data_IF_664856159417
#
_entry.id   IF_664856159417
#
_cell.length_a   1.000
_cell.length_b   1.000
_cell.length_c   1.000
_cell.angle_alpha   90.00
_cell.angle_beta   90.00
_cell.angle_gamma   90.00
#
_symmetry.space_group_name_H-M   'P 1'
#
loop_
_entity.id
_entity.type
_entity.pdbx_description
1 polymer ?
#
# COMPACT_ATOMS: atom_id res chain seq x y z
N UNK A 1 -11.98 -10.87 -11.32
CA UNK A 1 -10.41 -10.53 -11.95
C UNK A 1 -9.74 -10.66 -10.62
N UNK A 2 -8.96 -11.27 -10.91
CA UNK A 2 -7.46 -11.01 -9.48
C UNK A 2 -6.55 -9.93 -9.72
N UNK A 3 -5.69 -9.90 -8.81
CA UNK A 3 -4.69 -9.31 -9.33
C UNK A 3 -3.73 -8.86 -9.89
N UNK A 4 -3.49 -10.20 -10.38
CA UNK A 4 -2.73 -11.04 -11.45
C UNK A 4 -2.90 -10.30 -12.74
N UNK A 5 -4.49 -10.74 -12.58
CA UNK A 5 -5.04 -10.32 -13.97
C UNK A 5 -5.31 -8.53 -14.13
N UNK A 6 -5.42 -8.13 -13.03
CA UNK A 6 -5.61 -6.51 -13.24
C UNK A 6 -4.09 -6.11 -13.43
N UNK A 7 -2.95 -6.47 -13.18
CA UNK A 7 -1.98 -6.08 -13.52
C UNK A 7 -1.58 -6.23 -14.74
N UNK A 8 -1.75 -7.49 -15.42
CA UNK A 8 -1.82 -8.02 -16.89
C UNK A 8 -2.23 -6.88 -17.70
N UNK A 9 -3.45 -6.50 -17.70
CA UNK A 9 -4.73 -5.04 -18.00
C UNK A 9 -4.23 -4.25 -18.24
N UNK A 10 -3.34 -3.89 -16.86
CA UNK A 10 -2.91 -2.50 -17.16
C UNK A 10 -1.86 -1.92 -17.50
N UNK A 11 -0.89 -2.88 -17.54
CA UNK A 11 0.40 -2.22 -18.52
C UNK A 11 0.45 -2.98 -20.00
N UNK A 12 0.10 -4.17 -19.97
CA UNK A 12 -0.32 -5.20 -21.52
C UNK A 12 -1.17 -4.77 -21.83
N UNK A 13 -2.53 -3.86 -21.54
CA UNK A 13 -3.39 -4.02 -22.16
C UNK A 13 -4.56 -5.34 -22.49
N UNK A 14 -5.46 -5.81 -23.34
CA UNK A 14 -6.75 -6.97 -23.88
C UNK A 14 -5.80 -6.66 -24.99
N UNK A 15 -4.79 -7.81 -25.44
CA UNK A 15 -4.79 -8.36 -27.31
C UNK A 15 -5.82 -8.46 -27.89
N UNK A 16 -7.19 -9.03 -27.56
CA UNK A 16 -8.12 -9.12 -27.76
C UNK A 16 -9.21 -8.39 -28.30
N UNK A 17 -9.26 -7.28 -27.26
CA UNK A 17 -9.94 -6.00 -27.53
C UNK A 17 -9.75 -5.04 -27.91
N UNK A 18 -8.22 -4.77 -28.54
CA UNK A 18 -7.70 -3.50 -29.17
C UNK A 18 -8.28 -2.64 -27.68
N UNK A 19 -7.99 -3.03 -26.83
CA UNK A 19 -7.71 -1.43 -25.32
C UNK A 19 -6.87 -1.84 -25.56
N UNK A 20 -6.13 -0.94 -25.46
CA UNK A 20 -4.28 -0.66 -25.28
C UNK A 20 -4.46 -0.59 -23.42
N UNK A 21 -2.86 -0.43 -22.90
CA UNK A 21 -3.15 -0.46 -21.65
C UNK A 21 -3.60 0.63 -20.57
N UNK A 22 -4.42 0.10 -19.43
CA UNK A 22 -5.50 0.76 -19.13
C UNK A 22 -4.96 1.77 -18.26
N UNK A 23 -3.41 1.96 -17.80
CA UNK A 23 -2.90 3.15 -17.67
C UNK A 23 -3.33 4.40 -18.07
N UNK A 24 -3.19 4.20 -19.90
CA UNK A 24 -3.30 5.31 -21.04
C UNK A 24 -4.71 5.62 -20.60
N UNK A 25 -5.79 5.09 -20.14
CA UNK A 25 -7.10 5.75 -20.28
C UNK A 25 -7.42 6.64 -18.94
N UNK A 26 -8.29 7.96 -19.71
CA UNK A 26 -7.99 9.00 -18.60
C UNK A 26 -9.83 8.55 -17.75
N UNK A 27 -9.72 8.92 -16.76
CA UNK A 27 -10.83 8.61 -16.04
C UNK A 27 -11.99 9.46 -16.23
N UNK A 28 -11.84 10.05 -17.21
CA UNK A 28 -12.83 10.96 -17.74
C UNK A 28 -13.10 9.90 -19.22
N UNK A 29 -12.86 9.16 -19.70
CA UNK A 29 -13.58 8.10 -20.78
C UNK A 29 -14.15 7.34 -19.91
N UNK A 30 -14.15 7.18 -18.64
CA UNK A 30 -15.27 6.09 -17.74
C UNK A 30 -16.82 6.94 -17.86
N UNK A 31 -17.17 6.01 -18.10
CA UNK A 31 -19.27 6.54 -18.84
C UNK A 31 -19.40 6.92 -16.93
N UNK A 32 -19.38 5.40 -16.72
CA UNK A 32 -20.21 5.34 -15.08
C UNK A 32 -19.31 6.05 -14.14
N UNK A 33 -19.87 6.23 -13.11
CA UNK A 33 -19.79 6.73 -12.05
C UNK A 33 -19.14 5.70 -11.12
N UNK A 34 -19.59 4.90 -10.76
CA UNK A 34 -19.22 3.25 -9.91
C UNK A 34 -17.99 2.43 -10.71
N UNK A 35 -17.82 2.68 -11.99
CA UNK A 35 -16.88 2.34 -13.17
C UNK A 35 -15.23 3.41 -12.68
N UNK A 36 -15.84 4.79 -12.39
CA UNK A 36 -14.61 5.29 -12.54
C UNK A 36 -14.53 5.37 -10.76
N UNK A 37 -15.11 5.04 -9.83
CA UNK A 37 -14.57 4.66 -8.66
C UNK A 37 -13.80 3.30 -8.47
N UNK A 38 -14.40 2.67 -9.09
CA UNK A 38 -13.41 1.34 -9.36
C UNK A 38 -12.57 1.66 -10.13
N UNK A 39 -11.73 1.50 -11.17
CA UNK A 39 -11.12 2.47 -12.01
C UNK A 39 -9.62 2.89 -10.98
N UNK A 40 -10.42 4.11 -10.50
CA UNK A 40 -9.93 5.08 -9.37
C UNK A 40 -9.15 4.03 -8.04
N UNK A 41 -9.81 2.96 -7.70
CA UNK A 41 -9.43 2.72 -6.68
C UNK A 41 -8.57 0.99 -7.24
N UNK A 42 -8.75 0.83 -8.47
CA UNK A 42 -7.51 -0.16 -8.94
C UNK A 42 -6.26 0.43 -9.36
N UNK A 43 -6.43 1.69 -9.63
CA UNK A 43 -5.14 2.68 -10.24
C UNK A 43 -4.03 2.57 -8.47
N UNK A 44 -5.06 3.03 -7.56
CA UNK A 44 -4.36 3.24 -5.98
C UNK A 44 -3.53 2.02 -5.94
N UNK A 45 -4.12 0.69 -5.90
CA UNK A 45 -3.71 -0.50 -5.90
C UNK A 45 -2.57 -0.84 -6.63
N UNK A 46 -2.43 -0.38 -7.84
CA UNK A 46 -1.34 -0.63 -8.70
C UNK A 46 0.03 0.56 -8.25
N UNK A 47 -0.43 1.61 -8.35
CA UNK A 47 0.29 2.38 -7.71
C UNK A 47 1.20 1.94 -6.52
N UNK A 48 0.43 1.75 -5.41
CA UNK A 48 1.63 1.05 -4.14
C UNK A 48 1.97 -0.20 -4.62
N UNK A 49 1.73 -1.46 -5.30
CA UNK A 49 2.88 -1.90 -5.75
C UNK A 49 3.97 -1.86 -7.13
N UNK A 50 3.77 -0.31 -7.73
CA UNK A 50 4.79 0.00 -8.41
C UNK A 50 5.62 0.68 -7.09
N UNK A 51 5.04 0.63 -6.14
CA UNK A 51 6.27 1.88 -5.51
C UNK A 51 7.03 0.59 -4.48
N UNK A 52 6.27 -0.08 -4.28
CA UNK A 52 6.74 -1.91 -4.00
C UNK A 52 7.85 -1.91 -4.95
N UNK A 53 7.76 -2.09 -6.13
CA UNK A 53 8.72 -2.81 -6.93
C UNK A 53 9.55 -1.58 -6.73
N UNK A 54 9.72 -0.35 -6.75
CA UNK A 54 10.79 0.66 -7.12
C UNK A 54 11.47 0.37 -5.47
N UNK A 55 10.75 0.12 -4.27
CA UNK A 55 11.67 0.52 -3.13
C UNK A 55 12.64 -1.10 -3.28
N UNK A 56 12.18 -2.11 -3.63
CA UNK A 56 13.02 -3.19 -3.78
C UNK A 56 13.52 -3.55 -4.83
N UNK A 57 13.67 -2.02 -6.04
CA UNK A 57 14.70 -2.74 -7.13
C UNK A 57 14.36 -3.33 -7.73
N UNK A 58 13.22 -4.19 -8.12
CA UNK A 58 12.43 -5.06 -8.77
C UNK A 58 12.35 -4.09 -10.06
N UNK A 59 12.00 -2.68 -10.16
CA UNK A 59 11.73 -1.86 -11.49
C UNK A 59 11.66 -0.51 -11.38
N UNK A 60 13.06 0.16 -11.89
CA UNK A 60 12.82 1.76 -11.75
C UNK A 60 11.89 2.94 -12.15
N UNK A 61 10.69 2.29 -12.73
CA UNK A 61 9.95 3.18 -12.94
C UNK A 61 8.26 2.56 -13.28
N UNK A 62 7.24 2.67 -13.18
CA UNK A 62 6.02 2.31 -14.00
C UNK A 62 6.16 2.39 -15.89
N UNK A 63 7.13 3.00 -16.32
CA UNK A 63 7.37 2.84 -17.57
C UNK A 63 8.49 1.74 -18.05
N UNK A 64 9.65 1.42 -17.31
CA UNK A 64 10.21 0.49 -17.17
C UNK A 64 9.16 -0.62 -17.57
N UNK A 65 8.13 -1.14 -16.46
CA UNK A 65 7.39 -2.49 -16.39
C UNK A 65 6.81 -2.33 -17.61
N UNK A 66 6.05 -1.52 -17.72
CA UNK A 66 5.68 -1.37 -19.24
C UNK A 66 6.66 -1.29 -20.58
N UNK A 67 7.65 -1.43 -20.38
CA UNK A 67 8.66 -1.96 -21.78
C UNK A 67 9.24 -2.82 -21.50
N UNK A 68 8.72 -3.64 -20.13
CA UNK A 68 9.03 -5.37 -20.13
C UNK A 68 7.98 -6.08 -21.33
N UNK A 69 8.56 -7.38 -22.02
CA UNK A 69 8.29 -8.30 -22.14
C UNK A 69 6.82 -8.38 -21.05
N UNK A 70 5.85 -9.30 -21.39
CA UNK A 70 4.62 -10.15 -20.61
C UNK A 70 5.47 -11.21 -19.35
N UNK A 71 6.26 -12.03 -20.31
CA UNK A 71 6.81 -12.74 -18.79
C UNK A 71 7.71 -12.15 -17.99
N UNK A 72 8.52 -10.72 -18.26
CA UNK A 72 9.07 -10.21 -17.10
C UNK A 72 8.47 -9.15 -16.10
N UNK A 73 7.21 -8.71 -16.99
CA UNK A 73 6.24 -7.91 -16.80
C UNK A 73 5.33 -8.94 -15.57
N UNK A 74 4.98 -10.13 -15.78
CA UNK A 74 4.30 -10.49 -14.91
C UNK A 74 5.42 -11.24 -13.93
N UNK A 75 6.79 -11.83 -14.22
CA UNK A 75 7.71 -11.87 -13.08
C UNK A 75 7.81 -10.82 -12.07
N UNK A 76 7.65 -9.88 -12.08
CA UNK A 76 7.96 -8.09 -11.56
C UNK A 76 6.53 -8.19 -10.45
N UNK A 77 5.25 -8.21 -11.36
CA UNK A 77 4.09 -8.57 -10.42
C UNK A 77 4.19 -9.92 -9.14
N UNK A 78 4.83 -11.21 -9.45
CA UNK A 78 5.03 -11.63 -8.28
C UNK A 78 5.74 -11.68 -7.49
N UNK A 79 7.10 -11.14 -7.78
CA UNK A 79 8.05 -10.47 -7.16
C UNK A 79 7.35 -9.65 -5.67
N UNK A 80 6.93 -8.34 -6.31
CA UNK A 80 6.09 -7.40 -5.42
C UNK A 80 5.38 -7.97 -4.87
N UNK A 81 4.64 -8.84 -5.13
CA UNK A 81 3.23 -9.47 -4.87
C UNK A 81 3.65 -10.15 -3.14
N UNK A 82 4.95 -11.39 -3.64
CA UNK A 82 5.64 -11.50 -2.42
C UNK A 82 5.81 -10.83 -1.37
N UNK A 83 6.67 -9.48 -1.82
CA UNK A 83 6.97 -8.65 -1.03
C UNK A 83 6.00 -8.21 0.09
N UNK A 84 4.64 -7.37 -1.02
CA UNK A 84 3.52 -7.16 -0.24
C UNK A 84 2.75 -8.22 0.67
N UNK A 85 3.43 -9.71 0.63
CA UNK A 85 2.88 -10.70 2.07
C UNK A 85 3.95 -11.41 2.89
N UNK A 86 4.86 -10.63 2.73
CA UNK A 86 6.06 -11.09 3.78
C UNK A 86 6.83 -10.07 4.00
N UNK A 87 7.02 -9.34 3.39
CA UNK A 87 8.37 -7.96 3.07
C UNK A 87 7.94 -6.56 3.06
N UNK A 88 6.92 -6.12 3.44
CA UNK A 88 6.36 -5.13 2.75
C UNK A 88 6.80 -4.04 2.88
N UNK A 89 7.51 -3.04 2.38
CA UNK A 89 8.71 -1.96 2.36
C UNK A 89 7.56 -0.74 2.38
N UNK A 90 6.34 -0.52 2.38
CA UNK A 90 5.83 0.70 2.41
C UNK A 90 5.29 0.79 3.98
N UNK A 91 6.12 -0.03 5.24
CA UNK A 91 6.52 0.69 6.63
C UNK A 91 4.87 0.33 7.14
N UNK A 92 3.79 0.17 6.77
CA UNK A 92 2.26 -0.76 7.35
C UNK A 92 2.02 -1.70 7.67
N UNK A 93 3.42 -2.90 7.47
CA UNK A 93 2.95 -4.14 7.82
C UNK A 93 2.99 -5.06 6.64
N UNK A 94 3.02 -6.50 6.50
CA UNK A 94 2.84 -7.42 6.08
C UNK A 94 0.87 -7.53 5.70
N UNK A 95 0.27 -7.58 4.59
CA UNK A 95 -0.44 -8.38 4.56
C UNK A 95 -1.25 -10.06 4.96
N UNK A 96 -0.18 -10.68 4.81
CA UNK A 96 0.28 -11.97 4.78
C UNK A 96 0.63 -12.32 5.85
N UNK A 97 -0.25 -13.59 6.60
CA UNK A 97 -0.23 -14.24 7.74
C UNK A 97 -0.90 -15.65 8.10
N UNK A 98 -1.19 -15.87 9.29
CA UNK A 98 -1.80 -16.61 9.78
C UNK A 98 -2.68 -16.03 11.10
N UNK A 99 -2.24 -15.21 11.09
CA UNK A 99 -3.11 -13.94 12.02
C UNK A 99 -4.45 -13.91 11.77
N UNK A 100 -5.58 -13.40 12.40
CA UNK A 100 -7.07 -13.02 12.50
C UNK A 100 -7.09 -11.50 11.43
N UNK A 101 -7.61 -12.14 10.15
CA UNK A 101 -8.05 -10.30 9.13
C UNK A 101 -6.19 -10.73 8.66
N UNK A 102 -5.44 -11.11 7.98
CA UNK A 102 -4.41 -11.03 7.39
C UNK A 102 -4.81 -12.84 6.47
N UNK A 103 -4.32 -12.10 5.06
CA UNK A 103 -4.32 -13.05 4.16
C UNK A 103 -3.43 -14.10 3.71
N UNK A 104 -3.61 -15.56 3.24
CA UNK A 104 -3.09 -16.78 2.91
C UNK A 104 -2.08 -16.39 2.19
N UNK A 105 -0.58 -16.30 2.49
CA UNK A 105 -0.02 -16.75 1.29
C UNK A 105 0.04 -17.26 0.44
N UNK A 106 -0.14 -18.84 0.69
CA UNK A 106 -0.56 -19.65 -0.25
C UNK A 106 -1.81 -19.68 -1.42
N UNK A 107 -2.65 -19.00 -0.89
CA UNK A 107 -3.53 -18.54 -1.65
C UNK A 107 -3.56 -16.76 -2.54
N UNK A 108 -2.67 -16.25 -2.34
CA UNK A 108 -2.41 -15.35 -3.22
C UNK A 108 -2.76 -14.82 -4.71
N UNK A 109 -2.20 -15.74 -5.41
CA UNK A 109 -2.90 -15.26 -6.98
C UNK A 109 -4.31 -15.35 -7.22
N UNK A 110 -5.00 -16.56 -5.91
CA UNK A 110 -6.37 -16.15 -6.11
C UNK A 110 -7.09 -15.20 -5.65
N UNK A 111 -6.87 -14.01 -5.06
CA UNK A 111 -7.23 -12.90 -4.24
C UNK A 111 -7.73 -12.56 -5.60
N UNK A 112 -8.95 -11.86 -5.26
CA UNK A 112 -9.11 -10.76 -6.11
C UNK A 112 -8.66 -9.11 -5.65
N UNK A 113 -8.02 -8.35 -6.41
CA UNK A 113 -7.91 -7.33 -6.47
C UNK A 113 -8.68 -6.40 -5.11
N UNK A 114 -9.83 -6.64 -5.24
CA UNK A 114 -10.52 -5.34 -4.30
C UNK A 114 -10.53 -6.04 -2.52
N UNK A 115 -10.36 -7.30 -2.40
CA UNK A 115 -9.73 -7.85 -1.11
C UNK A 115 -8.50 -7.81 -0.73
N UNK A 116 -7.59 -7.51 -1.66
CA UNK A 116 -5.64 -7.03 -1.44
C UNK A 116 -5.83 -5.95 -0.89
N UNK A 117 -6.77 -5.04 -1.49
CA UNK A 117 -7.19 -3.13 -1.78
C UNK A 117 -7.66 -3.20 -0.05
N UNK A 118 -8.33 -4.05 0.04
CA UNK A 118 -9.13 -3.78 1.39
C UNK A 118 -8.21 -3.71 2.65
N UNK A 119 -7.86 -5.01 2.41
CA UNK A 119 -6.34 -4.90 3.74
C UNK A 119 -5.48 -3.91 3.59
N UNK A 120 -5.21 -3.64 2.47
CA UNK A 120 -4.19 -2.66 2.22
C UNK A 120 -4.74 -1.43 3.51
N UNK A 121 -5.60 -1.09 2.94
CA UNK A 121 -6.58 -0.19 3.11
C UNK A 121 -6.62 -0.46 4.76
N UNK A 122 -7.17 -1.32 5.70
CA UNK A 122 -7.24 -1.82 6.69
C UNK A 122 -6.05 -1.52 7.41
N UNK A 123 -4.52 -2.21 6.68
CA UNK A 123 -3.33 -2.37 7.67
C UNK A 123 -2.73 -0.45 7.46
N UNK A 124 -3.35 0.50 6.40
CA UNK A 124 -2.57 1.78 6.91
C UNK A 124 -3.82 2.38 7.13
N UNK A 125 -5.14 2.53 7.55
CA UNK A 125 -5.57 3.02 8.73
C UNK A 125 -5.33 2.82 10.17
N UNK A 126 -4.91 1.00 10.54
CA UNK A 126 -4.45 0.82 11.77
C UNK A 126 -3.08 1.32 12.09
N UNK A 127 -1.89 1.81 11.29
CA UNK A 127 -0.85 2.07 10.88
C UNK A 127 -0.86 3.03 11.69
N UNK A 128 -1.80 4.46 10.85
CA UNK A 128 -2.26 5.79 10.84
C UNK A 128 -2.66 5.63 12.71
N UNK A 129 -3.58 5.04 12.94
CA UNK A 129 -4.82 5.15 14.60
C UNK A 129 -3.13 4.68 15.29
N UNK A 130 -2.34 3.25 15.26
CA UNK A 130 -1.38 3.11 15.87
C UNK A 130 -0.15 4.53 15.89
N UNK A 131 0.00 5.26 15.28
CA UNK A 131 1.00 6.12 15.22
C UNK A 131 0.37 7.30 15.79
N UNK A 132 -0.67 7.35 15.81
CA UNK A 132 -1.65 8.69 16.18
C UNK A 132 -1.86 8.68 17.57
N UNK A 133 -1.76 7.56 18.09
CA UNK A 133 -1.62 7.00 19.88
C UNK A 133 -0.84 7.24 20.30
N UNK A 134 1.35 6.92 19.73
CA UNK A 134 2.20 7.08 20.20
C UNK A 134 2.26 8.33 20.39
N UNK A 135 2.06 9.32 19.43
CA UNK A 135 2.20 10.59 19.02
C UNK A 135 1.80 11.43 20.84
N UNK A 136 0.46 10.63 21.05
CA UNK A 136 -0.53 11.42 21.60
C UNK A 136 0.12 10.91 23.40
N UNK A 137 0.71 9.85 23.65
CA UNK A 137 1.28 9.27 24.63
C UNK A 137 2.78 9.80 24.78
N UNK A 138 3.79 10.22 23.89
CA UNK A 138 4.67 10.93 23.88
C UNK A 138 4.41 12.05 24.14
N UNK A 139 3.71 13.22 23.75
CA UNK A 139 3.13 14.15 24.47
C UNK A 139 2.73 14.63 25.82
N UNK A 140 1.97 13.51 26.40
CA UNK A 140 1.72 13.16 27.71
C UNK A 140 2.71 13.01 28.75
N UNK A 141 3.56 12.57 28.13
CA UNK A 141 4.59 11.92 28.85
C UNK A 141 5.61 13.76 28.95
N UNK A 142 5.69 14.21 28.24
CA UNK A 142 6.65 15.65 28.25
C UNK A 142 5.98 16.48 28.81
N UNK A 143 4.33 16.32 28.62
CA UNK A 143 4.12 17.17 29.87
C UNK A 143 3.98 17.27 31.58
N UNK A 144 4.26 15.89 31.91
CA UNK A 144 4.11 15.25 32.85
C UNK A 144 5.58 15.59 33.64
N UNK A 145 6.67 15.40 32.82
CA UNK A 145 7.95 15.80 32.88
C UNK A 145 8.42 17.32 32.95
N UNK A 146 7.38 18.33 32.04
CA UNK A 146 7.50 20.09 32.52
C UNK A 146 7.21 20.36 33.84
N UNK A 147 6.09 19.78 34.89
CA UNK A 147 5.73 20.13 35.89
C UNK A 147 6.40 19.79 37.24
N UNK A 148 7.29 18.90 36.90
CA UNK A 148 7.99 18.30 37.97
C UNK A 148 9.57 19.17 37.63
N UNK A 149 9.65 19.96 36.77
CA UNK A 149 10.86 20.81 37.39
C UNK A 149 10.48 22.22 38.06
N UNK A 150 9.69 22.67 37.59
CA UNK A 150 8.51 24.00 37.95
C UNK A 150 8.79 23.80 39.99
N UNK A 151 8.41 22.86 40.33
CA UNK A 151 8.47 21.93 42.06
C UNK A 151 10.02 22.12 42.52
N UNK A 152 10.93 22.10 41.59
CA UNK A 152 12.16 21.75 42.43
C UNK A 152 12.70 23.12 42.64
N UNK A 153 12.48 24.13 41.58
CA UNK A 153 13.33 25.36 41.32
C UNK A 153 12.74 26.36 42.92
N UNK A 154 11.76 26.23 43.64
CA UNK A 154 10.58 26.79 44.53
C UNK A 154 11.54 26.35 45.72
N UNK A 155 12.36 25.21 45.94
CA UNK A 155 12.97 25.41 47.12
C UNK A 155 14.17 25.46 47.96
N UNK A 156 14.89 26.43 47.24
CA UNK A 156 16.67 27.03 46.96
C UNK A 156 16.50 28.03 47.22
N UNK A 157 15.40 28.81 47.87
CA UNK A 157 15.85 30.34 48.28
C UNK A 157 15.14 30.79 49.87
N UNK A 158 15.68 30.50 50.45
CA UNK A 158 14.85 30.32 52.17
C UNK A 158 16.14 29.39 52.60
N UNK A 159 17.16 29.91 53.14
CA UNK A 159 18.07 30.04 53.73
C UNK A 159 19.08 31.56 53.92
#
# INVERSE_FOLDING_TARGET
MTARELWARWFLGEPDTQVGPFRLVATLDVKDFDSRVYFSRAKFLLQDLVEIAKRKHFADSADAIAALPEDACMAVFDQTYHALFHDNPLGYGNIGGTAHGLLRPKRGPLYMWKTVRECIRKLKKLHQENAADDVQAAVAQDTHNNDDDHQQTRHMELE
#
